data_IF_143136430672
#
_entry.id   IF_143136430672
#
_cell.length_a   1.000
_cell.length_b   1.000
_cell.length_c   1.000
_cell.angle_alpha   90.00
_cell.angle_beta   90.00
_cell.angle_gamma   90.00
#
_symmetry.space_group_name_H-M   'P 1'
#
loop_
_entity.id
_entity.type
_entity.pdbx_description
1 polymer ?
#
# COMPACT_ATOMS: atom_id res chain seq x y z
N UNK A 1 -0.92 14.90 -15.77
CA UNK A 1 0.05 14.42 -15.11
C UNK A 1 1.11 13.38 -16.77
N UNK A 2 0.40 12.81 -17.19
CA UNK A 2 0.68 11.70 -18.06
C UNK A 2 1.41 12.66 -19.79
N UNK A 3 0.33 13.76 -19.74
CA UNK A 3 0.22 14.59 -21.03
C UNK A 3 1.79 15.46 -20.72
N UNK A 4 2.17 15.30 -19.48
CA UNK A 4 3.76 16.25 -18.91
C UNK A 4 4.75 15.29 -18.72
N UNK A 5 4.55 13.95 -19.38
CA UNK A 5 5.62 12.91 -19.13
C UNK A 5 5.75 12.14 -18.24
N UNK A 6 4.94 12.69 -16.80
CA UNK A 6 5.06 11.78 -15.52
C UNK A 6 4.60 10.57 -15.42
N UNK A 7 5.28 9.22 -15.34
CA UNK A 7 4.51 8.15 -15.60
C UNK A 7 3.67 7.49 -13.95
N UNK A 8 2.01 8.01 -14.52
CA UNK A 8 1.00 7.46 -13.30
C UNK A 8 0.25 6.63 -13.71
N UNK A 9 -0.02 5.85 -12.65
CA UNK A 9 -0.60 5.05 -12.26
C UNK A 9 -1.98 5.32 -11.16
N UNK A 10 -3.21 4.86 -11.21
CA UNK A 10 -4.36 5.38 -10.59
C UNK A 10 -4.72 3.72 -9.76
N UNK A 11 -5.19 3.84 -8.41
CA UNK A 11 -5.80 2.81 -7.87
C UNK A 11 -7.52 3.36 -7.64
N UNK A 12 -8.39 2.42 -7.57
CA UNK A 12 -9.80 2.28 -7.34
C UNK A 12 -9.87 0.99 -6.57
N UNK A 13 -11.55 1.17 -6.04
CA UNK A 13 -12.35 0.23 -5.59
C UNK A 13 -12.25 -1.08 -5.98
N UNK A 14 -12.08 -1.03 -7.42
CA UNK A 14 -12.72 -2.57 -8.80
C UNK A 14 -10.94 -2.83 -9.10
N UNK A 15 -9.91 -2.63 -8.83
CA UNK A 15 -8.60 -3.19 -8.46
C UNK A 15 -8.76 -4.56 -7.68
N UNK A 16 -8.20 -5.46 -8.42
CA UNK A 16 -7.96 -6.53 -7.45
C UNK A 16 -6.81 -6.61 -6.71
N UNK A 17 -6.52 -7.36 -5.71
CA UNK A 17 -5.79 -7.22 -4.70
C UNK A 17 -4.39 -7.38 -5.37
N UNK A 18 -3.95 -8.56 -5.67
CA UNK A 18 -3.16 -8.83 -6.91
C UNK A 18 -2.45 -7.60 -7.56
N UNK A 19 -3.22 -7.22 -8.40
CA UNK A 19 -2.92 -6.01 -9.75
C UNK A 19 -2.75 -4.96 -8.23
N UNK A 20 -3.22 -4.51 -7.22
CA UNK A 20 -3.11 -3.54 -6.34
C UNK A 20 -1.99 -3.66 -5.85
N UNK A 21 -1.02 -5.42 -5.43
CA UNK A 21 0.11 -5.14 -4.73
C UNK A 21 1.07 -4.83 -6.05
N UNK A 22 0.90 -5.46 -7.29
CA UNK A 22 2.22 -5.15 -8.48
C UNK A 22 2.00 -3.66 -8.64
N UNK A 23 0.94 -2.71 -8.57
CA UNK A 23 1.24 -1.19 -9.04
C UNK A 23 1.99 -0.61 -7.87
N UNK A 24 1.80 -1.48 -6.22
CA UNK A 24 2.29 -0.70 -5.22
C UNK A 24 4.19 -1.07 -5.26
N UNK A 25 3.92 -2.54 -5.57
CA UNK A 25 5.69 -2.56 -5.91
C UNK A 25 6.17 -1.51 -6.78
N UNK A 26 5.70 -1.97 -8.20
CA UNK A 26 6.14 -0.71 -9.34
C UNK A 26 6.14 0.51 -9.02
N UNK A 27 5.47 0.87 -8.29
CA UNK A 27 5.79 2.66 -7.40
C UNK A 27 7.06 2.27 -6.54
N UNK A 28 7.30 1.31 -5.27
CA UNK A 28 8.70 1.31 -5.13
C UNK A 28 9.71 0.94 -5.81
N UNK A 29 9.88 0.43 -6.93
CA UNK A 29 10.61 -0.19 -8.03
C UNK A 29 11.12 1.54 -8.89
N UNK A 30 10.07 2.26 -8.57
CA UNK A 30 10.26 3.57 -9.63
C UNK A 30 9.88 3.07 -11.18
N UNK A 31 8.87 2.30 -11.22
CA UNK A 31 8.23 2.35 -12.95
C UNK A 31 7.14 3.30 -12.75
N UNK A 32 6.49 3.71 -11.43
CA UNK A 32 5.75 4.90 -11.72
C UNK A 32 6.21 5.74 -10.61
N UNK A 33 6.04 7.50 -11.18
CA UNK A 33 6.65 8.11 -10.32
C UNK A 33 5.54 8.94 -9.63
N UNK A 34 3.65 8.69 -9.54
CA UNK A 34 3.04 8.77 -8.90
C UNK A 34 1.98 8.00 -9.15
N UNK A 35 1.32 7.46 -7.76
CA UNK A 35 -0.06 6.55 -7.74
C UNK A 35 -1.01 7.73 -7.26
N UNK A 36 -2.09 7.74 -7.82
CA UNK A 36 -3.11 8.24 -7.30
C UNK A 36 -4.43 7.72 -7.25
N UNK A 37 -4.71 7.89 -5.76
CA UNK A 37 -5.67 7.04 -5.25
C UNK A 37 -6.77 7.74 -4.72
N UNK A 38 -8.15 7.02 -5.06
CA UNK A 38 -9.27 7.49 -3.83
C UNK A 38 -9.39 6.34 -2.43
N UNK A 39 -9.38 6.96 -1.61
CA UNK A 39 -9.17 6.29 0.05
C UNK A 39 -8.67 5.34 -0.35
N UNK A 40 -7.74 4.45 -0.78
CA UNK A 40 -6.99 3.34 -0.88
C UNK A 40 -5.77 3.54 -0.29
N UNK A 41 -5.12 4.30 -0.16
CA UNK A 41 -3.45 5.07 0.68
C UNK A 41 -3.98 5.27 1.42
N UNK A 42 -4.90 4.85 2.89
CA UNK A 42 -5.22 4.88 4.10
C UNK A 42 -4.96 4.00 4.95
N UNK A 43 -4.65 2.11 4.63
CA UNK A 43 -4.77 0.90 5.77
C UNK A 43 -3.33 0.33 4.82
N UNK A 44 -2.63 -0.36 5.44
CA UNK A 44 -1.73 -1.27 5.55
C UNK A 44 -1.02 -0.87 4.63
N UNK A 45 -0.37 0.10 3.98
CA UNK A 45 0.49 0.40 3.18
C UNK A 45 1.74 1.11 3.66
N UNK A 46 2.96 0.23 3.61
CA UNK A 46 4.13 0.80 4.04
C UNK A 46 5.20 0.96 2.69
N UNK A 47 5.17 2.11 2.60
CA UNK A 47 5.51 2.78 1.38
C UNK A 47 6.88 3.97 1.93
N UNK A 48 8.64 3.73 1.97
CA UNK A 48 9.48 3.85 2.24
C UNK A 48 9.59 4.88 1.75
N UNK A 49 9.25 5.06 0.18
CA UNK A 49 9.63 5.48 -0.94
C UNK A 49 9.32 6.89 -1.15
N UNK A 50 8.12 6.92 -0.63
CA UNK A 50 6.82 8.04 -1.03
C UNK A 50 7.57 9.29 0.18
N UNK A 51 8.04 10.43 -0.98
CA UNK A 51 8.61 11.47 -0.48
C UNK A 51 7.64 12.50 -0.44
N UNK A 52 6.22 12.76 -1.25
CA UNK A 52 5.17 13.57 -1.34
C UNK A 52 3.93 12.91 -1.20
N UNK A 53 2.98 13.38 -0.43
CA UNK A 53 1.60 13.38 0.19
C UNK A 53 0.75 14.27 -0.90
N UNK A 54 0.06 14.38 -1.60
CA UNK A 54 -0.72 15.27 -2.17
C UNK A 54 -1.90 14.61 -1.75
N UNK A 55 -2.72 15.82 -1.25
CA UNK A 55 -4.42 15.60 -0.99
C UNK A 55 -5.51 16.65 -1.54
N UNK A 56 -5.60 16.43 -2.34
CA UNK A 56 -6.78 17.24 -3.03
C UNK A 56 -8.06 17.42 -2.39
N UNK A 57 -9.19 18.44 -2.54
CA UNK A 57 -10.13 18.48 -2.26
C UNK A 57 -10.05 18.48 -0.30
N UNK A 58 -8.68 18.85 0.13
CA UNK A 58 -8.55 18.67 1.64
C UNK A 58 -9.68 19.48 2.77
N UNK A 59 -10.58 20.40 2.21
CA UNK A 59 -11.49 21.10 3.08
C UNK A 59 -12.80 20.13 2.31
N UNK A 60 -13.24 19.43 1.77
CA UNK A 60 -14.52 18.77 1.16
C UNK A 60 -14.63 18.08 2.94
N UNK A 61 -15.08 18.17 3.59
CA UNK A 61 -15.53 17.78 5.12
C UNK A 61 -16.08 16.24 4.54
N UNK A 62 -16.11 15.28 5.45
CA UNK A 62 -16.78 14.02 5.62
C UNK A 62 -15.81 13.09 6.28
N UNK A 63 -15.93 11.81 6.37
CA UNK A 63 -15.28 10.62 6.63
C UNK A 63 -13.72 10.46 5.90
N UNK A 64 -13.70 10.90 4.59
CA UNK A 64 -12.25 10.38 3.90
C UNK A 64 -11.61 11.86 4.09
N UNK A 65 -11.68 12.66 5.10
CA UNK A 65 -11.46 14.10 5.35
C UNK A 65 -11.52 14.45 7.00
N UNK A 66 -11.69 13.53 7.26
CA UNK A 66 -11.87 13.41 9.48
C UNK A 66 -10.50 14.15 9.62
N UNK A 67 -10.06 14.16 10.94
CA UNK A 67 -8.95 14.62 11.28
C UNK A 67 -8.06 13.54 11.63
N UNK A 68 -9.16 12.37 11.97
CA UNK A 68 -8.12 10.89 11.79
C UNK A 68 -7.27 10.74 10.56
N UNK A 69 -8.39 10.16 9.56
CA UNK A 69 -8.04 10.35 8.01
C UNK A 69 -7.02 10.90 7.93
N UNK A 70 -6.91 12.28 7.54
CA UNK A 70 -5.80 12.95 7.67
C UNK A 70 -4.76 12.84 8.15
N UNK A 71 -4.57 12.68 9.62
CA UNK A 71 -2.91 12.21 10.02
C UNK A 71 -2.82 11.10 10.01
N UNK A 72 -3.76 10.26 10.06
CA UNK A 72 -3.59 8.90 8.73
C UNK A 72 -2.66 9.14 7.48
N UNK A 73 -3.22 9.96 6.58
CA UNK A 73 -2.81 10.20 5.20
C UNK A 73 -1.04 11.14 5.04
N UNK A 74 -1.26 11.84 6.35
CA UNK A 74 0.17 12.81 6.59
C UNK A 74 1.05 11.61 6.62
N UNK A 75 0.46 10.30 7.63
CA UNK A 75 1.70 9.85 8.50
C UNK A 75 2.60 8.80 7.25
N UNK A 76 1.83 8.56 6.23
CA UNK A 76 2.30 8.01 4.66
C UNK A 76 3.92 8.51 4.31
N UNK A 77 3.83 9.78 4.36
CA UNK A 77 4.98 10.70 4.36
C UNK A 77 6.24 10.72 5.38
N UNK A 78 5.88 10.09 6.46
CA UNK A 78 6.73 10.62 7.66
C UNK A 78 7.74 9.56 7.68
N UNK A 79 7.92 8.58 6.71
CA UNK A 79 8.75 7.34 6.58
C UNK A 79 9.82 7.77 5.94
N UNK A 80 10.41 8.84 5.30
CA UNK A 80 11.14 9.23 4.27
C UNK A 80 11.49 10.80 4.85
N UNK A 81 12.69 10.76 4.99
CA UNK A 81 13.26 12.36 5.85
C UNK A 81 13.08 13.88 5.16
N UNK A 82 13.14 13.57 3.98
CA UNK A 82 12.64 14.77 3.12
C UNK A 82 10.75 14.84 3.10
N UNK A 83 10.51 13.88 3.52
CA UNK A 83 8.61 13.70 3.05
C UNK A 83 8.02 15.23 3.53
N UNK A 84 7.28 15.31 2.53
CA UNK A 84 6.44 16.52 2.52
C UNK A 84 4.63 16.18 2.41
N UNK A 85 3.87 16.66 2.99
CA UNK A 85 2.65 16.46 2.46
C UNK A 85 2.12 18.30 1.73
N UNK A 86 1.01 17.69 0.73
CA UNK A 86 0.57 18.89 0.52
C UNK A 86 -0.99 19.21 0.54
N UNK A 87 -1.51 20.07 0.97
CA UNK A 87 -3.18 19.76 1.21
C UNK A 87 -3.69 20.86 0.09
N UNK A 88 -3.98 20.11 -0.89
CA UNK A 88 -5.04 21.27 -1.60
C UNK A 88 -6.13 21.83 -1.20
N UNK A 89 -6.90 22.88 -0.81
CA UNK A 89 -8.02 23.74 -0.31
C UNK A 89 -8.24 25.05 -0.30
N UNK A 90 -9.68 25.59 -0.65
CA UNK A 90 -9.83 26.75 -0.58
C UNK A 90 -10.07 27.26 1.02
N UNK A 91 -10.32 26.53 1.86
CA UNK A 91 -10.27 26.89 3.37
C UNK A 91 -9.48 25.90 4.33
N UNK A 92 -9.05 26.54 5.56
CA UNK A 92 -8.85 25.59 6.43
C UNK A 92 -9.68 25.60 7.31
N UNK A 93 -10.18 23.84 7.06
CA UNK A 93 -11.15 23.50 8.10
C UNK A 93 -10.81 23.03 9.80
N UNK A 94 -11.61 22.81 10.83
CA UNK A 94 -11.38 22.76 11.91
C UNK A 94 -10.24 20.97 12.03
N UNK A 95 -10.62 19.87 10.72
CA UNK A 95 -9.63 18.63 10.82
C UNK A 95 -8.55 19.47 10.73
N UNK A 96 -8.28 19.53 9.22
CA UNK A 96 -7.03 20.35 8.66
C UNK A 96 -6.27 20.79 9.65
N UNK A 97 -6.71 21.71 10.33
CA UNK A 97 -5.93 22.47 11.56
C UNK A 97 -5.25 21.64 12.62
N UNK A 98 -6.20 20.70 13.06
CA UNK A 98 -6.28 19.38 14.10
C UNK A 98 -4.78 18.72 13.58
N UNK A 99 -5.00 17.84 12.08
CA UNK A 99 -4.26 17.72 11.57
C UNK A 99 -2.74 17.94 11.53
N UNK A 100 -2.69 19.11 11.03
CA UNK A 100 -1.23 19.96 10.83
C UNK A 100 -0.31 20.35 11.94
N UNK A 101 -1.91 20.76 13.14
CA UNK A 101 -1.29 21.04 14.49
C UNK A 101 -0.55 19.78 15.18
N UNK A 102 -0.92 18.54 15.13
CA UNK A 102 -0.95 17.07 15.72
C UNK A 102 0.42 16.51 15.28
N UNK A 103 0.61 16.91 13.62
CA UNK A 103 1.95 16.33 13.07
C UNK A 103 2.91 17.57 13.57
N UNK A 104 2.62 18.85 13.69
CA UNK A 104 3.43 19.69 14.34
C UNK A 104 4.13 19.66 15.29
N UNK A 105 3.38 19.18 16.50
CA UNK A 105 3.55 18.83 18.32
C UNK A 105 4.83 17.47 17.99
N UNK A 106 3.98 16.36 16.62
CA UNK A 106 4.68 15.14 16.95
C UNK A 106 6.52 15.61 16.32
N UNK A 107 6.46 16.12 15.44
CA UNK A 107 7.97 16.98 14.73
C UNK A 107 8.64 17.70 15.27
N UNK A 108 8.03 18.54 16.16
CA UNK A 108 9.00 18.97 17.69
C UNK A 108 9.12 18.31 18.54
N UNK A 109 8.29 17.50 19.13
CA UNK A 109 8.92 16.22 20.57
C UNK A 109 9.94 15.47 19.60
N UNK A 110 9.76 15.14 18.30
CA UNK A 110 10.69 13.96 17.47
C UNK A 110 11.90 14.60 17.22
N UNK A 111 11.93 15.81 17.03
CA UNK A 111 13.33 16.70 17.05
C UNK A 111 14.06 17.21 18.06
N UNK A 112 13.22 17.14 19.37
CA UNK A 112 14.14 17.62 20.19
C UNK A 112 14.80 16.40 21.34
N UNK A 113 14.22 15.84 20.90
CA UNK A 113 15.01 14.14 21.05
C UNK A 113 16.13 13.69 20.35
N UNK A 114 15.88 13.89 19.00
CA UNK A 114 16.51 13.92 17.98
C UNK A 114 18.02 14.66 18.64
N UNK A 115 18.15 15.94 18.40
CA UNK A 115 18.99 16.57 19.29
C UNK A 115 19.62 16.71 20.56
N UNK A 116 18.71 16.01 21.51
CA UNK A 116 18.96 15.46 22.54
C UNK A 116 20.22 14.42 22.69
N UNK A 117 20.01 13.66 21.80
CA UNK A 117 20.75 12.15 21.65
C UNK A 117 21.40 12.06 20.12
N UNK A 118 21.98 13.18 19.72
CA UNK A 118 22.79 13.44 18.73
C UNK A 118 22.05 12.60 17.53
N UNK A 119 21.09 12.07 17.24
CA UNK A 119 20.56 11.26 16.26
C UNK A 119 19.97 11.89 15.06
N UNK A 120 21.08 11.54 14.18
CA UNK A 120 20.65 12.22 12.36
C UNK A 120 19.44 10.94 11.97
N UNK A 121 18.47 11.53 11.63
CA UNK A 121 17.31 11.00 11.01
C UNK A 121 17.92 10.47 9.49
N UNK A 122 17.35 9.47 9.45
CA UNK A 122 17.82 8.46 7.59
C UNK A 122 16.38 8.06 7.61
N UNK A 123 16.19 8.13 6.54
CA UNK A 123 14.96 6.88 5.64
C UNK A 123 14.85 6.03 5.67
N UNK A 124 14.14 5.32 5.90
CA UNK A 124 13.90 4.17 6.06
C UNK A 124 13.98 3.51 4.68
N UNK A 125 14.92 2.12 4.85
CA UNK A 125 15.22 1.26 3.26
C UNK A 125 15.01 -0.02 3.68
N UNK A 126 13.80 -0.40 2.76
CA UNK A 126 13.14 -1.71 2.99
C UNK A 126 13.06 -2.53 1.74
N UNK A 127 13.77 -3.63 1.82
CA UNK A 127 13.35 -4.69 0.50
C UNK A 127 12.45 -4.75 -0.25
N UNK A 128 12.23 -4.65 -1.66
CA UNK A 128 10.75 -5.07 -2.45
C UNK A 128 10.53 -6.13 -1.87
N UNK A 129 10.00 -6.98 -1.52
CA UNK A 129 9.55 -8.57 -1.19
C UNK A 129 8.97 -8.81 -2.43
N UNK A 130 8.59 -9.21 -3.17
CA UNK A 130 8.09 -10.24 -4.12
C UNK A 130 6.97 -10.75 -3.88
N UNK A 131 5.97 -10.69 -3.14
CA UNK A 131 4.99 -11.58 -2.55
C UNK A 131 4.61 -12.17 -3.39
N UNK A 132 3.85 -11.96 -5.21
CA UNK A 132 3.84 -12.86 -6.20
C UNK A 132 4.57 -14.29 -6.27
N UNK A 133 6.34 -13.70 -6.12
CA UNK A 133 7.04 -14.63 -6.80
C UNK A 133 6.91 -15.88 -5.30
N UNK A 134 6.76 -15.17 -4.19
CA UNK A 134 6.40 -16.39 -2.73
C UNK A 134 5.23 -17.34 -2.96
N UNK A 135 4.25 -17.04 -3.29
CA UNK A 135 2.79 -17.05 -3.75
C UNK A 135 2.87 -18.52 -4.62
N UNK A 136 3.79 -18.02 -5.72
CA UNK A 136 3.88 -18.76 -7.18
C UNK A 136 4.50 -20.31 -6.89
N UNK A 137 6.16 -19.51 -6.04
CA UNK A 137 7.10 -20.65 -5.63
C UNK A 137 5.82 -21.70 -4.68
N UNK A 138 5.38 -21.05 -3.28
CA UNK A 138 4.15 -22.05 -2.81
C UNK A 138 3.30 -22.79 -3.66
N UNK A 139 3.05 -22.07 -4.58
CA UNK A 139 2.27 -23.08 -5.80
C UNK A 139 2.30 -23.92 -6.52
N UNK A 140 3.71 -23.72 -7.23
CA UNK A 140 4.39 -24.95 -7.71
C UNK A 140 5.32 -25.57 -6.67
N UNK A 141 5.31 -25.46 -5.67
CA UNK A 141 5.93 -26.62 -4.53
C UNK A 141 4.96 -27.48 -4.52
N UNK A 142 3.31 -26.83 -4.54
CA UNK A 142 2.02 -27.63 -3.42
C UNK A 142 1.79 -28.66 -4.63
N UNK A 143 2.09 -28.21 -5.96
CA UNK A 143 1.01 -29.10 -7.18
C UNK A 143 1.86 -29.59 -8.43
N UNK A 144 1.87 -30.78 -7.67
CA UNK A 144 3.22 -31.67 -8.87
C UNK A 144 1.83 -31.38 -10.68
N UNK A 145 2.29 -30.71 -11.50
CA UNK A 145 1.91 -30.48 -12.82
C UNK A 145 1.19 -31.33 -13.58
N UNK A 146 0.14 -32.10 -13.28
CA UNK A 146 -0.22 -32.99 -13.59
C UNK A 146 -1.68 -32.74 -14.58
N UNK A 147 -0.89 -32.61 -15.96
CA UNK A 147 -1.74 -32.23 -17.31
C UNK A 147 -2.74 -33.44 -17.00
N UNK A 148 -4.18 -32.45 -17.04
CA UNK A 148 -4.90 -33.13 -16.87
C UNK A 148 -5.91 -33.88 -17.81
N UNK A 149 -5.15 -33.64 -19.31
CA UNK A 149 -5.38 -34.16 -20.55
C UNK A 149 -4.72 -36.01 -20.88
N UNK A 150 -3.55 -35.48 -20.17
CA UNK A 150 -3.25 -37.23 -19.68
C UNK A 150 -3.18 -38.35 -18.97
N UNK A 151 -4.06 -37.97 -17.88
CA UNK A 151 -4.20 -38.93 -17.15
C UNK A 151 -5.59 -40.22 -17.31
N UNK A 152 -5.52 -41.33 -17.17
CA UNK A 152 -6.93 -42.15 -17.57
C UNK A 152 -8.30 -41.88 -16.25
N UNK A 153 -9.30 -41.77 -16.72
CA UNK A 153 -10.39 -41.20 -16.55
C UNK A 153 -9.93 -41.77 -14.84
N UNK A 154 -10.12 -42.77 -14.81
CA UNK A 154 -10.19 -43.14 -13.12
C UNK A 154 -9.25 -42.20 -12.22
N UNK A 155 -8.24 -41.96 -12.84
CA UNK A 155 -7.07 -41.39 -12.32
C UNK A 155 -7.68 -40.00 -11.93
N UNK A 156 -8.36 -39.31 -13.34
CA UNK A 156 -8.78 -37.82 -12.66
C UNK A 156 -10.30 -38.08 -11.82
N UNK A 157 -10.65 -38.76 -11.66
CA UNK A 157 -11.95 -39.05 -11.05
C UNK A 157 -11.18 -39.23 -9.24
N UNK A 158 -10.00 -39.81 -9.03
CA UNK A 158 -9.92 -39.72 -7.95
C UNK A 158 -9.03 -38.03 -7.59
N UNK A 159 -8.51 -37.74 -8.54
CA UNK A 159 -7.62 -36.12 -8.03
C UNK A 159 -8.69 -35.28 -7.92
N UNK A 160 -10.03 -35.15 -8.49
CA UNK A 160 -11.07 -34.78 -8.14
C UNK A 160 -11.74 -34.80 -7.07
N UNK A 161 -11.69 -35.95 -6.49
CA UNK A 161 -12.40 -36.16 -5.01
C UNK A 161 -11.31 -35.46 -3.85
N UNK A 162 -9.92 -36.02 -4.06
CA UNK A 162 -8.88 -35.73 -3.47
C UNK A 162 -8.76 -33.95 -3.22
N UNK A 163 -9.00 -33.21 -4.34
CA UNK A 163 -8.93 -31.94 -4.73
C UNK A 163 -10.15 -31.15 -3.41
N UNK A 164 -11.30 -32.07 -4.13
CA UNK A 164 -12.71 -31.53 -3.09
C UNK A 164 -12.20 -31.73 -1.41
N UNK A 165 -11.52 -32.56 -1.28
CA UNK A 165 -11.28 -33.29 0.39
C UNK A 165 -10.79 -32.30 1.01
N UNK A 166 -9.71 -31.69 -0.23
CA UNK A 166 -8.53 -30.64 0.86
C UNK A 166 -9.34 -28.99 0.60
N UNK A 167 -10.19 -28.96 -0.18
CA UNK A 167 -10.95 -27.91 0.08
C UNK A 167 -11.59 -27.20 0.83
N UNK A 168 -12.76 -28.50 1.31
CA UNK A 168 -13.34 -28.92 2.56
C UNK A 168 -12.42 -28.84 3.60
N UNK A 169 -11.55 -29.43 3.30
CA UNK A 169 -10.59 -29.34 4.82
C UNK A 169 -10.33 -27.87 5.43
N UNK A 170 -9.51 -27.65 3.94
CA UNK A 170 -9.50 -25.70 4.18
C UNK A 170 -10.23 -24.88 4.65
N UNK A 171 -11.56 -25.17 4.29
CA UNK A 171 -12.56 -24.28 4.41
C UNK A 171 -13.06 -24.27 5.72
N UNK A 172 -13.34 -25.19 6.76
CA UNK A 172 -12.80 -25.06 7.97
C UNK A 172 -12.24 -25.12 8.89
N UNK A 173 -10.86 -24.85 8.32
CA UNK A 173 -9.48 -24.39 9.53
C UNK A 173 -9.82 -22.87 8.77
#
# INVERSE_FOLDING_TARGET
>A
LRELGVRVQYLHSEIQTMERSEILRDLRLGVYDVVVGINLLREGLDLPEVSLVAILDADKEGYLRSSTSLVQTIGRAARHVEGTVVMYADKITESMRFAIDETNRRREIQSAHNDANAIIPISIVKSVKEITSHARQLADTKTPHVKPATLPKNDLARLVKDLEKQMKKAARE
#
